data_IF_655768559377
#
_entry.id   IF_655768559377
#
_cell.length_a   1.000
_cell.length_b   1.000
_cell.length_c   1.000
_cell.angle_alpha   90.00
_cell.angle_beta   90.00
_cell.angle_gamma   90.00
#
_symmetry.space_group_name_H-M   'P 1'
#
loop_
_entity.id
_entity.type
_entity.pdbx_description
1 polymer ?
#
# COMPACT_ATOMS: atom_id res chain seq x y z
N UNK A 1 -3.24 21.07 -6.41
CA UNK A 1 -3.87 20.29 -5.08
C UNK A 1 -4.80 21.48 -4.56
N UNK A 2 -5.94 20.68 -4.06
CA UNK A 2 -6.98 21.46 -3.02
C UNK A 2 -7.10 21.15 -1.78
N UNK A 3 -7.30 21.31 -1.01
CA UNK A 3 -7.72 21.24 1.01
C UNK A 3 -8.91 20.62 0.83
N UNK A 4 -9.75 19.85 1.12
CA UNK A 4 -10.68 19.03 1.86
C UNK A 4 -11.15 19.79 2.76
N UNK A 5 -10.04 18.76 3.73
CA UNK A 5 -10.04 19.13 5.19
C UNK A 5 -8.77 19.03 6.26
N UNK A 6 -8.42 19.94 7.15
CA UNK A 6 -7.45 19.71 8.19
C UNK A 6 -8.02 19.92 9.39
N UNK A 7 -7.52 18.58 10.35
CA UNK A 7 -8.27 19.03 11.65
C UNK A 7 -6.60 18.54 12.38
N UNK A 8 -6.71 19.13 13.41
CA UNK A 8 -5.76 18.80 14.57
C UNK A 8 -5.53 17.36 15.25
N UNK A 9 -4.75 16.58 14.99
CA UNK A 9 -4.91 15.19 15.54
C UNK A 9 -3.47 14.61 16.32
N UNK A 10 -3.54 14.17 17.68
CA UNK A 10 -2.30 14.26 18.37
C UNK A 10 -1.22 14.70 18.16
N UNK A 11 -1.29 15.92 18.20
CA UNK A 11 -0.15 17.18 18.18
C UNK A 11 -0.01 17.30 16.67
N UNK A 12 -0.14 17.03 15.74
CA UNK A 12 0.00 17.35 14.43
C UNK A 12 -1.34 17.39 13.75
N UNK A 13 -1.10 17.41 12.57
CA UNK A 13 -2.46 17.60 11.06
C UNK A 13 -2.91 16.74 11.02
N UNK A 14 -3.81 16.24 10.46
CA UNK A 14 -4.54 15.58 9.25
C UNK A 14 -5.31 15.64 8.55
N UNK A 15 -5.16 15.99 7.32
CA UNK A 15 -5.28 16.75 6.11
C UNK A 15 -5.84 15.59 5.10
N UNK A 16 -6.66 15.84 4.38
CA UNK A 16 -7.48 15.73 3.23
C UNK A 16 -7.44 16.51 2.27
N UNK A 17 -6.87 15.94 1.32
CA UNK A 17 -6.43 16.60 -0.01
C UNK A 17 -6.64 15.98 -1.36
N UNK A 18 -7.28 16.32 -2.69
CA UNK A 18 -7.44 16.02 -3.85
C UNK A 18 -6.53 16.86 -5.01
N UNK A 19 -6.05 16.42 -6.17
CA UNK A 19 -5.72 16.71 -7.40
C UNK A 19 -6.19 16.27 -8.18
N UNK A 20 -5.78 16.91 -9.06
CA UNK A 20 -5.67 16.51 -10.87
C UNK A 20 -4.77 15.26 -11.13
N UNK A 21 -5.14 13.99 -11.13
CA UNK A 21 -4.07 13.02 -11.23
C UNK A 21 -3.67 13.17 -13.13
N UNK A 22 -2.88 13.30 -13.67
CA UNK A 22 -2.27 12.85 -14.96
C UNK A 22 -2.26 11.53 -15.27
N UNK A 23 -1.50 10.54 -13.99
CA UNK A 23 -1.54 9.07 -13.87
C UNK A 23 -2.50 8.32 -14.84
N UNK A 24 -3.57 8.64 -13.12
CA UNK A 24 -5.23 8.26 -13.63
C UNK A 24 -5.92 8.64 -14.26
N UNK A 25 -5.62 10.24 -15.31
CA UNK A 25 -6.89 10.90 -15.77
C UNK A 25 -7.94 11.05 -14.95
N UNK A 26 -8.11 11.44 -13.84
CA UNK A 26 -9.19 11.75 -13.00
C UNK A 26 -8.52 12.53 -11.48
N UNK A 27 -9.60 12.52 -10.83
CA UNK A 27 -9.27 13.56 -9.43
C UNK A 27 -9.39 12.26 -8.35
N UNK A 28 -7.58 12.43 -8.10
CA UNK A 28 -7.41 11.26 -7.13
C UNK A 28 -7.27 12.55 -5.68
N UNK A 29 -7.80 11.59 -4.86
CA UNK A 29 -7.90 12.10 -3.01
C UNK A 29 -6.82 11.43 -2.04
N UNK A 30 -6.07 11.77 -1.16
CA UNK A 30 -5.36 11.36 -0.38
C UNK A 30 -5.68 11.67 0.93
N UNK A 31 -4.95 11.01 1.91
CA UNK A 31 -4.85 11.87 2.83
C UNK A 31 -3.76 11.37 3.58
N UNK A 32 -2.94 12.68 4.76
CA UNK A 32 -1.94 12.67 4.89
C UNK A 32 -2.03 12.95 6.69
N UNK A 33 -1.50 12.83 7.25
CA UNK A 33 -1.13 12.83 9.09
C UNK A 33 0.23 13.74 8.45
N UNK A 34 0.59 14.78 9.25
CA UNK A 34 1.53 15.58 10.02
C UNK A 34 2.16 15.51 10.85
N UNK A 35 3.23 15.51 11.71
CA UNK A 35 3.99 15.53 13.26
C UNK A 35 3.73 16.93 13.05
N UNK A 36 3.70 17.64 14.45
CA UNK A 36 4.23 18.61 15.22
C UNK A 36 5.65 19.50 14.13
N UNK A 37 6.69 18.21 14.20
CA UNK A 37 8.05 18.51 13.65
C UNK A 37 8.13 18.69 12.25
N UNK A 38 7.27 18.37 11.75
CA UNK A 38 7.32 18.72 9.68
C UNK A 38 6.83 20.26 9.93
N UNK A 39 6.95 21.24 11.52
CA UNK A 39 7.02 22.79 11.12
C UNK A 39 8.29 23.30 11.69
N UNK A 40 9.41 22.26 11.89
CA UNK A 40 10.59 22.55 12.10
C UNK A 40 11.46 22.25 10.98
N UNK A 41 11.20 21.22 10.22
CA UNK A 41 12.17 20.74 8.85
C UNK A 41 11.44 19.49 8.74
N UNK A 42 11.79 18.61 7.40
CA UNK A 42 11.32 17.40 6.72
C UNK A 42 11.22 16.37 7.44
N UNK A 43 10.50 15.58 7.63
CA UNK A 43 10.34 14.24 8.24
C UNK A 43 10.09 13.15 7.86
N UNK A 44 10.27 12.19 8.27
CA UNK A 44 9.86 10.43 7.45
C UNK A 44 8.95 10.25 6.95
N UNK A 45 8.74 10.00 6.07
CA UNK A 45 7.04 9.31 5.18
C UNK A 45 6.96 8.07 5.36
N UNK A 46 6.12 7.57 6.21
CA UNK A 46 5.44 6.25 6.11
C UNK A 46 4.02 6.22 5.03
N UNK A 47 4.58 5.32 4.14
CA UNK A 47 3.14 4.78 2.96
C UNK A 47 2.49 3.93 3.99
N UNK A 48 0.58 4.33 4.06
CA UNK A 48 0.01 3.28 4.26
C UNK A 48 -0.94 3.05 3.14
N UNK A 49 -0.67 1.94 2.17
CA UNK A 49 -1.71 1.11 1.28
C UNK A 49 -2.97 0.23 1.88
N UNK A 50 -3.97 0.93 1.45
CA UNK A 50 -5.44 0.28 2.22
C UNK A 50 -5.81 -1.14 1.21
N UNK A 51 -6.67 -2.04 1.69
CA UNK A 51 -7.19 -2.61 0.99
C UNK A 51 -8.60 -2.69 0.17
N UNK A 52 -8.92 -3.98 -0.66
CA UNK A 52 -10.36 -4.02 -1.52
C UNK A 52 -11.18 -3.31 -0.82
N UNK A 53 -12.24 -2.39 -1.65
CA UNK A 53 -13.09 -1.57 -1.45
C UNK A 53 -13.19 -0.19 -0.70
N UNK A 54 -11.66 -0.31 -0.36
CA UNK A 54 -11.29 0.70 0.71
C UNK A 54 -10.81 2.13 -0.06
N UNK A 55 -10.99 3.09 0.55
CA UNK A 55 -10.64 4.82 0.53
C UNK A 55 -9.53 4.99 1.15
N UNK A 56 -8.94 6.30 0.82
CA UNK A 56 -7.72 6.80 1.40
C UNK A 56 -8.85 6.85 3.71
N UNK A 57 -9.85 7.31 3.33
CA UNK A 57 -10.51 7.40 4.48
C UNK A 57 -10.22 6.02 5.88
N UNK A 58 -10.37 4.96 5.10
CA UNK A 58 -10.50 3.37 6.20
C UNK A 58 -8.86 3.48 6.85
N UNK A 59 -8.03 3.59 6.36
CA UNK A 59 -6.71 3.38 7.22
C UNK A 59 -6.89 4.28 8.06
N UNK A 60 -6.85 5.46 7.45
CA UNK A 60 -6.82 6.70 8.41
C UNK A 60 -8.08 6.96 9.29
N UNK A 61 -8.86 6.35 9.79
CA UNK A 61 -10.01 6.86 10.71
C UNK A 61 -9.63 5.07 11.99
N UNK A 62 -9.29 3.82 11.04
CA UNK A 62 -9.02 2.81 11.34
C UNK A 62 -7.94 2.45 11.96
N UNK A 63 -7.10 2.59 11.37
CA UNK A 63 -5.85 1.86 12.16
C UNK A 63 -4.99 2.72 13.10
N UNK A 64 -5.51 3.92 13.61
CA UNK A 64 -4.84 4.44 14.62
C UNK A 64 -3.51 5.03 14.75
N UNK A 65 -2.58 5.24 13.31
CA UNK A 65 -1.43 5.36 13.18
C UNK A 65 -0.87 6.59 13.82
N UNK A 66 -1.64 7.46 13.37
CA UNK A 66 -1.86 9.10 13.86
C UNK A 66 -0.87 9.26 15.22
N UNK A 67 -1.34 8.63 16.58
CA UNK A 67 -0.75 8.60 17.48
C UNK A 67 0.68 8.01 17.65
N UNK A 68 0.92 6.94 16.98
CA UNK A 68 2.48 6.89 17.39
C UNK A 68 3.39 7.34 16.42
N UNK A 69 2.92 7.89 14.74
CA UNK A 69 3.51 8.81 13.72
C UNK A 69 4.08 9.83 14.67
N UNK A 70 2.92 10.79 15.67
CA UNK A 70 3.38 11.39 16.23
C UNK A 70 3.88 11.90 17.74
N UNK A 71 4.10 10.49 17.93
CA UNK A 71 5.19 9.99 19.03
C UNK A 71 6.91 9.77 18.16
N UNK A 72 6.53 9.55 17.20
CA UNK A 72 8.03 9.30 16.39
C UNK A 72 8.41 10.05 15.75
N UNK A 73 7.73 11.06 15.23
CA UNK A 73 7.74 12.18 14.45
C UNK A 73 7.48 12.10 13.13
N UNK A 74 6.93 11.09 12.44
CA UNK A 74 6.63 10.53 11.02
C UNK A 74 5.49 11.08 10.54
N UNK A 75 5.48 11.57 9.25
CA UNK A 75 3.99 11.89 8.58
C UNK A 75 3.49 10.42 8.16
N UNK A 76 2.27 10.42 7.73
CA UNK A 76 2.01 9.23 7.43
C UNK A 76 0.77 9.89 6.26
N UNK A 77 1.06 8.93 5.04
CA UNK A 77 0.32 8.83 3.91
C UNK A 77 -0.97 7.92 3.57
N UNK A 78 -1.60 8.10 3.10
CA UNK A 78 -2.98 7.34 3.21
C UNK A 78 -3.20 7.90 1.58
N UNK A 79 -3.21 7.38 0.59
CA UNK A 79 -3.72 7.11 -0.91
C UNK A 79 -5.09 6.35 -1.10
N UNK A 80 -6.02 7.17 -1.64
CA UNK A 80 -7.14 6.06 -2.36
C UNK A 80 -6.18 5.09 -2.72
N UNK A 81 -7.14 3.75 -2.95
CA UNK A 81 -7.12 2.05 -3.55
C UNK A 81 -7.68 2.56 -4.92
N UNK A 82 -8.19 2.86 -5.79
CA UNK A 82 -8.07 3.07 -7.22
C UNK A 82 -8.34 4.62 -7.48
N UNK A 83 -8.88 5.21 -8.71
CA UNK A 83 -9.12 5.77 -9.37
C UNK A 83 -10.72 5.89 -9.37
N UNK A 84 -11.25 7.13 -9.05
CA UNK A 84 -12.82 7.38 -8.75
C UNK A 84 -13.18 8.49 -9.49
N UNK A 85 -14.66 8.40 -10.03
CA UNK A 85 -15.08 9.34 -10.81
C UNK A 85 -16.78 8.62 -11.69
N UNK A 86 -17.20 9.71 -12.64
CA UNK A 86 -18.15 9.15 -13.58
C UNK A 86 -17.70 8.47 -14.76
N UNK A 87 -16.34 9.19 -15.08
CA UNK A 87 -15.93 8.54 -16.14
C UNK A 87 -14.97 7.14 -16.35
N UNK A 88 -14.95 6.62 -14.84
CA UNK A 88 -13.93 5.59 -14.62
C UNK A 88 -14.79 4.96 -14.78
N UNK A 89 -14.15 3.41 -15.10
CA UNK A 89 -14.44 2.48 -15.39
C UNK A 89 -14.85 1.65 -13.98
N UNK A 90 -16.16 0.51 -13.76
CA UNK A 90 -16.42 -0.05 -12.82
C UNK A 90 -16.72 -1.41 -13.05
N UNK A 91 -16.71 -2.22 -11.68
CA UNK A 91 -17.14 -3.23 -12.23
C UNK A 91 -18.36 -3.98 -11.01
N UNK A 92 -19.37 -4.77 -10.89
CA UNK A 92 -20.43 -5.16 -10.42
C UNK A 92 -19.30 -6.24 -8.70
N UNK A 93 -18.69 -6.23 -9.49
CA UNK A 93 -17.65 -7.81 -8.81
C UNK A 93 -16.93 -6.57 -7.42
N UNK A 94 -16.82 -6.90 -6.27
CA UNK A 94 -15.81 -6.13 -5.22
C UNK A 94 -14.37 -6.03 -5.21
N UNK A 95 -13.82 -6.69 -6.05
CA UNK A 95 -12.54 -7.55 -6.47
C UNK A 95 -11.90 -6.68 -7.88
N UNK A 96 -12.72 -6.18 -8.61
CA UNK A 96 -12.86 -5.24 -9.85
C UNK A 96 -12.76 -3.43 -9.88
N UNK A 97 -12.42 -2.72 -10.27
CA UNK A 97 -13.12 -1.57 -10.83
C UNK A 97 -12.71 -0.48 -9.20
N UNK A 98 -13.51 0.74 -8.82
CA UNK A 98 -13.08 1.42 -7.59
C UNK A 98 -13.28 0.38 -6.57
N UNK A 99 -11.96 0.98 -5.76
CA UNK A 99 -11.27 0.33 -5.19
C UNK A 99 -11.07 -1.16 -5.07
N UNK A 100 -10.29 -1.66 -6.17
CA UNK A 100 -9.73 -2.65 -6.68
C UNK A 100 -8.40 -2.15 -7.74
N UNK A 101 -7.57 -0.84 -7.12
CA UNK A 101 -6.82 -0.80 -8.15
C UNK A 101 -5.42 -1.73 -8.14
N UNK A 102 -5.30 -2.35 -7.56
CA UNK A 102 -4.43 -3.76 -7.01
C UNK A 102 -3.12 -3.01 -7.43
N UNK A 103 -2.68 -1.65 -6.86
CA UNK A 103 -1.24 -1.06 -7.12
C UNK A 103 -0.58 -1.36 -8.75
N UNK A 104 -1.26 -1.76 -9.68
CA UNK A 104 -0.73 -1.82 -10.51
C UNK A 104 -1.04 -0.56 -11.98
N UNK A 105 -0.46 -1.12 -13.07
CA UNK A 105 -0.72 -0.30 -14.20
C UNK A 105 -1.91 -1.15 -14.99
N UNK A 106 -2.46 -0.82 -15.73
CA UNK A 106 -3.88 -1.70 -16.27
C UNK A 106 -3.12 -0.78 -17.62
N UNK A 107 -3.54 -2.29 -18.76
CA UNK A 107 -2.97 -2.16 -19.79
C UNK A 107 -4.38 -2.75 -20.68
N UNK A 108 -5.56 -3.15 -20.12
CA UNK A 108 -6.52 -3.80 -20.90
C UNK A 108 -7.55 -2.35 -20.88
N UNK A 109 -8.80 -2.69 -21.78
CA UNK A 109 -9.53 -1.76 -21.79
C UNK A 109 -10.71 -2.60 -20.51
N UNK A 110 -11.81 -1.77 -20.37
CA UNK A 110 -11.65 -0.66 -19.99
C UNK A 110 -10.93 0.49 -19.03
N UNK A 111 -9.95 -0.65 -18.44
CA UNK A 111 -9.06 -0.14 -17.27
C UNK A 111 -7.94 0.55 -17.45
N UNK A 112 -7.13 0.26 -18.83
CA UNK A 112 -6.36 1.11 -19.40
C UNK A 112 -6.29 2.61 -19.21
N UNK A 113 -7.40 3.45 -19.27
CA UNK A 113 -7.62 4.61 -19.32
C UNK A 113 -7.04 5.48 -18.12
N UNK A 114 -7.86 4.93 -16.88
CA UNK A 114 -7.38 4.82 -15.52
C UNK A 114 -6.82 4.23 -14.35
N UNK A 115 -6.76 3.09 -14.42
CA UNK A 115 -6.18 2.51 -13.60
C UNK A 115 -4.47 2.53 -13.72
N UNK A 116 -3.79 3.53 -13.46
CA UNK A 116 -2.48 3.73 -13.47
C UNK A 116 -1.76 3.82 -12.02
N UNK A 117 -2.16 3.20 -11.00
CA UNK A 117 -1.98 3.13 -9.71
C UNK A 117 -0.54 2.53 -9.78
N UNK A 118 0.08 2.25 -10.23
CA UNK A 118 1.27 1.67 -10.27
C UNK A 118 2.28 3.05 -10.09
N UNK A 119 2.27 3.98 -11.44
CA UNK A 119 2.40 5.27 -11.68
C UNK A 119 2.09 6.65 -10.58
N UNK A 120 0.90 6.35 -10.23
CA UNK A 120 0.33 6.89 -9.11
C UNK A 120 0.85 6.94 -7.87
N UNK A 121 1.48 5.66 -7.25
CA UNK A 121 2.39 6.03 -5.99
C UNK A 121 3.76 5.79 -6.08
N UNK A 122 3.89 4.96 -7.70
CA UNK A 122 5.88 5.18 -7.74
C UNK A 122 5.92 6.53 -7.92
N UNK A 123 5.22 7.23 -8.52
CA UNK A 123 6.18 8.66 -9.30
C UNK A 123 5.16 9.97 -8.89
N UNK A 124 3.99 9.96 -9.35
CA UNK A 124 3.11 11.21 -9.52
C UNK A 124 3.10 11.83 -7.64
N UNK A 125 2.56 10.91 -7.05
CA UNK A 125 1.85 11.32 -5.81
C UNK A 125 3.05 11.56 -4.98
N UNK A 126 4.63 10.78 -4.91
CA UNK A 126 5.83 10.96 -3.93
C UNK A 126 6.01 12.55 -5.00
N UNK A 127 6.17 12.50 -5.91
CA UNK A 127 6.74 14.12 -6.15
C UNK A 127 5.36 15.24 -5.80
N UNK A 128 4.46 14.71 -5.59
CA UNK A 128 3.50 15.84 -5.38
C UNK A 128 3.76 16.17 -4.43
N UNK A 129 3.79 15.11 -3.16
CA UNK A 129 4.14 15.61 -1.96
C UNK A 129 5.40 16.10 -1.50
N UNK A 130 6.62 15.70 -1.76
CA UNK A 130 7.82 16.16 -1.60
C UNK A 130 7.78 17.82 -2.67
N UNK A 131 6.75 18.33 -3.30
CA UNK A 131 6.66 19.93 -3.67
C UNK A 131 5.98 20.53 -2.52
N UNK A 132 4.92 19.95 -1.93
CA UNK A 132 3.88 20.46 -1.19
C UNK A 132 4.24 20.47 0.33
N UNK A 133 4.85 19.66 0.85
CA UNK A 133 4.96 18.91 2.44
C UNK A 133 6.36 19.22 2.75
N UNK A 134 6.57 19.42 3.98
CA UNK A 134 8.22 19.07 4.67
C UNK A 134 8.33 17.62 4.63
N UNK A 135 8.81 17.21 4.07
CA UNK A 135 8.85 15.62 3.98
C UNK A 135 10.27 15.21 3.24
N UNK A 136 11.09 14.15 4.35
CA UNK A 136 12.04 13.35 3.77
C UNK A 136 12.01 12.46 3.14
N UNK A 137 11.93 12.58 1.67
CA UNK A 137 11.41 11.84 0.12
C UNK A 137 12.58 10.48 0.80
N UNK A 138 13.98 10.30 1.52
CA UNK A 138 14.88 9.41 1.09
C UNK A 138 14.38 9.04 2.22
N UNK A 139 13.82 9.21 3.13
CA UNK A 139 13.32 8.31 4.40
C UNK A 139 11.91 7.87 4.67
N UNK A 140 12.01 6.57 3.41
CA UNK A 140 10.34 6.12 3.32
C UNK A 140 10.28 4.79 4.06
N UNK A 141 9.02 4.55 4.31
CA UNK A 141 9.04 3.14 4.82
C UNK A 141 7.44 3.05 4.31
N UNK A 142 6.77 1.85 3.69
CA UNK A 142 5.79 1.23 3.55
C UNK A 142 4.83 0.53 3.86
N UNK A 143 3.66 0.48 4.27
CA UNK A 143 2.83 -0.36 5.02
C UNK A 143 2.00 -1.05 4.14
N UNK A 144 0.61 -1.98 4.13
CA UNK A 144 -0.20 -2.00 3.99
C UNK A 144 -0.95 -3.37 4.53
N UNK A 145 -2.34 -3.56 4.38
CA UNK A 145 -3.17 -4.73 4.22
C UNK A 145 -4.44 -5.17 3.22
N UNK A 146 -4.21 -6.10 3.09
CA UNK A 146 -4.21 -7.33 1.97
C UNK A 146 -3.82 -7.21 0.90
N UNK A 147 -4.86 -6.38 -0.34
CA UNK A 147 -4.58 -5.63 -1.61
C UNK A 147 -3.07 -4.66 -1.22
N UNK A 148 -3.09 -3.80 0.04
CA UNK A 148 -2.47 -3.09 0.31
C UNK A 148 -0.70 -3.53 0.59
N UNK A 149 -1.17 -4.79 1.42
CA UNK A 149 0.17 -5.29 1.60
C UNK A 149 0.78 -6.20 0.44
N UNK A 150 0.27 -6.15 -0.54
CA UNK A 150 0.18 -6.71 -2.20
C UNK A 150 1.24 -5.42 -2.55
N UNK A 151 0.30 -4.45 -2.31
CA UNK A 151 1.16 -2.86 -3.29
C UNK A 151 2.21 -2.68 -2.56
N UNK A 152 2.42 -3.00 -0.63
CA UNK A 152 3.51 -2.42 -0.35
C UNK A 152 4.80 -3.30 -0.71
N UNK A 153 4.72 -4.74 -1.17
CA UNK A 153 5.62 -5.82 -1.47
C UNK A 153 6.30 -5.80 -2.56
N UNK A 154 5.02 -5.66 -3.39
CA UNK A 154 5.38 -5.60 -4.71
C UNK A 154 6.01 -4.19 -5.11
N UNK A 155 5.89 -3.03 -4.96
CA UNK A 155 6.59 -1.43 -4.56
C UNK A 155 8.03 -1.67 -4.20
N UNK A 156 8.22 -1.86 -3.14
CA UNK A 156 9.45 -2.41 -1.97
C UNK A 156 10.12 -2.68 -3.30
N UNK A 157 9.94 -4.12 -3.14
CA UNK A 157 10.99 -5.15 -4.21
C UNK A 157 11.68 -4.52 -5.66
N UNK A 158 9.86 -3.91 -6.43
CA UNK A 158 10.51 -3.27 -7.82
C UNK A 158 11.25 -1.72 -7.80
N UNK A 159 11.21 -1.26 -6.74
CA UNK A 159 11.84 0.28 -6.24
C UNK A 159 12.97 -0.03 -5.49
N UNK A 160 14.13 -0.70 -5.94
CA UNK A 160 15.46 -0.65 -4.90
C UNK A 160 15.79 0.66 -4.32
N UNK A 161 16.03 0.68 -2.86
CA UNK A 161 16.66 1.86 -2.42
C UNK A 161 15.94 2.77 -1.88
N UNK A 162 13.92 2.72 -2.77
CA UNK A 162 13.19 3.64 -2.22
C UNK A 162 12.71 3.56 -1.07
N UNK A 163 12.48 2.51 -0.14
CA UNK A 163 11.97 1.93 1.15
C UNK A 163 12.97 1.56 2.32
N UNK A 164 13.03 1.93 3.42
CA UNK A 164 13.71 1.52 4.11
C UNK A 164 13.16 0.22 5.05
N UNK A 165 11.95 0.05 4.90
CA UNK A 165 11.71 -1.02 5.46
C UNK A 165 10.05 -1.54 5.04
N UNK A 166 9.57 -2.97 4.74
CA UNK A 166 8.31 -2.94 4.42
C UNK A 166 7.60 -3.63 5.37
N UNK A 167 6.40 -3.31 5.67
CA UNK A 167 5.25 -4.25 6.87
C UNK A 167 4.18 -4.65 5.89
N UNK A 168 3.89 -5.96 6.10
CA UNK A 168 2.60 -6.02 5.40
C UNK A 168 1.24 -7.31 6.02
N UNK A 169 0.42 -6.93 6.01
CA UNK A 169 -0.78 -7.26 6.94
C UNK A 169 -1.46 -8.42 6.38
N UNK A 170 -1.89 -9.49 6.33
CA UNK A 170 -2.95 -10.26 5.80
C UNK A 170 -2.61 -9.99 4.11
N UNK A 171 -1.29 -9.99 3.48
CA UNK A 171 -1.07 -9.74 2.38
C UNK A 171 -1.59 -10.81 1.13
N UNK A 172 -2.12 -10.65 -0.35
CA UNK A 172 -1.95 -11.27 -1.18
C UNK A 172 -0.67 -11.88 -1.70
N UNK A 173 -0.06 -12.38 -1.25
CA UNK A 173 1.26 -12.87 -1.68
C UNK A 173 1.69 -13.95 -2.89
N UNK A 174 0.64 -14.62 -3.45
CA UNK A 174 1.20 -15.44 -4.72
C UNK A 174 -0.62 -15.35 -4.92
N UNK A 175 -0.79 -13.72 -5.95
CA UNK A 175 -1.46 -13.97 -6.82
C UNK A 175 -1.91 -14.92 -8.45
N UNK A 176 -0.92 -15.06 -8.64
CA UNK A 176 -0.25 -15.97 -9.56
C UNK A 176 -1.11 -17.55 -10.02
N UNK A 177 -0.91 -18.01 -8.36
CA UNK A 177 -1.48 -19.33 -7.87
C UNK A 177 -3.01 -19.33 -7.61
N UNK A 178 -3.31 -18.41 -7.29
CA UNK A 178 -4.95 -18.66 -7.12
C UNK A 178 -5.95 -17.82 -7.98
N UNK A 179 -7.21 -18.77 -8.53
CA UNK A 179 -8.35 -18.23 -9.91
C UNK A 179 -8.43 -16.78 -9.20
N UNK A 180 -8.53 -16.74 -8.12
CA UNK A 180 -9.08 -15.05 -7.53
C UNK A 180 -8.01 -14.06 -8.42
N UNK A 181 -6.58 -13.98 -7.84
CA UNK A 181 -5.74 -13.20 -7.83
C UNK A 181 -5.41 -13.38 -10.04
N UNK A 182 -5.24 -14.27 -10.34
CA UNK A 182 -5.53 -14.27 -11.93
C UNK A 182 -6.33 -13.62 -12.90
N UNK A 183 -7.68 -13.87 -11.96
CA UNK A 183 -8.77 -12.91 -12.80
C UNK A 183 -8.46 -11.49 -12.55
N UNK A 184 -7.80 -11.14 -11.24
CA UNK A 184 -7.63 -9.51 -11.17
C UNK A 184 -6.45 -9.12 -12.61
N UNK A 185 -5.44 -10.19 -12.25
CA UNK A 185 -4.28 -10.09 -13.19
C UNK A 185 -4.54 -9.69 -14.59
N UNK A 186 -5.20 -10.82 -14.98
CA UNK A 186 -5.66 -11.00 -16.22
C UNK A 186 -6.81 -9.66 -17.20
N UNK A 187 -7.52 -9.34 -16.11
CA UNK A 187 -8.47 -8.31 -16.07
C UNK A 187 -7.93 -6.94 -16.52
N UNK A 188 -6.66 -6.50 -15.23
CA UNK A 188 -5.70 -5.27 -16.22
C UNK A 188 -4.43 -5.38 -16.41
N UNK A 189 -3.91 -6.73 -16.76
CA UNK A 189 -2.92 -6.75 -17.48
C UNK A 189 -2.98 -7.77 -18.49
N UNK A 190 -4.05 -8.49 -18.71
CA UNK A 190 -4.42 -9.06 -20.14
C UNK A 190 -3.89 -10.56 -19.89
N UNK A 191 -3.80 -11.31 -20.77
CA UNK A 191 -3.81 -12.83 -20.85
C UNK A 191 -1.93 -13.05 -20.62
N UNK A 192 -1.47 -12.71 -20.77
CA UNK A 192 0.34 -12.73 -21.21
C UNK A 192 0.65 -12.94 -19.76
N UNK A 193 1.00 -13.79 -18.86
CA UNK A 193 1.29 -14.19 -17.62
C UNK A 193 2.54 -13.87 -17.15
N UNK A 194 3.44 -14.13 -18.38
CA UNK A 194 5.19 -13.29 -18.25
C UNK A 194 5.14 -11.97 -17.91
N UNK A 195 4.09 -11.24 -18.19
CA UNK A 195 4.47 -9.73 -17.05
C UNK A 195 3.51 -9.99 -16.14
N UNK A 196 2.76 -10.70 -15.44
CA UNK A 196 2.26 -10.83 -13.94
C UNK A 196 3.58 -11.47 -12.61
N UNK A 197 4.52 -11.46 -13.29
CA UNK A 197 5.44 -12.26 -12.15
C UNK A 197 5.74 -10.87 -11.27
N UNK A 198 6.12 -9.67 -12.36
CA UNK A 198 6.53 -8.24 -11.17
C UNK A 198 5.76 -7.86 -10.68
N UNK A 199 4.17 -8.45 -10.26
CA UNK A 199 3.26 -7.72 -9.45
C UNK A 199 2.71 -9.47 -8.92
N UNK A 200 3.78 -10.12 -8.02
CA UNK A 200 3.74 -11.12 -7.65
C UNK A 200 4.61 -11.28 -6.63
N UNK A 201 4.49 -11.19 -5.06
CA UNK A 201 5.58 -10.92 -4.18
C UNK A 201 5.82 -11.99 -3.54
N UNK A 202 5.34 -13.60 -4.06
CA UNK A 202 6.81 -14.45 -3.98
C UNK A 202 7.61 -14.72 -5.14
N UNK A 203 6.98 -13.96 -6.54
CA UNK A 203 7.89 -15.00 -7.31
C UNK A 203 9.20 -13.22 -7.39
N UNK A 204 8.54 -11.87 -7.07
CA UNK A 204 9.73 -10.96 -6.95
C UNK A 204 11.02 -11.57 -5.32
N UNK A 205 10.00 -12.13 -4.61
CA UNK A 205 10.93 -12.19 -3.27
C UNK A 205 12.18 -13.66 -3.75
N UNK A 206 11.43 -14.78 -4.44
CA UNK A 206 12.49 -15.54 -4.85
C UNK A 206 13.32 -15.20 -6.05
N UNK A 207 13.09 -14.22 -6.93
CA UNK A 207 14.13 -13.24 -7.64
C UNK A 207 15.13 -12.86 -7.35
N UNK A 208 14.79 -11.31 -6.46
CA UNK A 208 15.56 -10.27 -6.16
C UNK A 208 15.58 -9.97 -4.86
N UNK A 209 14.19 -10.02 -3.92
CA UNK A 209 14.19 -10.14 -2.62
C UNK A 209 14.19 -8.45 -2.52
N UNK A 210 14.27 -8.02 -1.03
CA UNK A 210 14.52 -6.58 -0.39
C UNK A 210 15.95 -6.43 0.28
N UNK A 211 16.20 -5.36 0.43
CA UNK A 211 17.72 -4.78 1.06
C UNK A 211 17.44 -4.64 2.29
N UNK A 212 15.99 -4.40 3.17
CA UNK A 212 15.74 -4.40 4.04
C UNK A 212 14.78 -5.15 5.07
N UNK A 213 14.52 -4.87 6.00
CA UNK A 213 13.30 -5.70 7.10
C UNK A 213 12.03 -5.88 6.62
N UNK A 214 11.52 -7.05 6.83
CA UNK A 214 10.26 -7.31 6.20
C UNK A 214 9.29 -7.58 7.40
N UNK A 215 8.22 -7.45 7.75
CA UNK A 215 6.84 -7.43 8.44
C UNK A 215 6.26 -8.51 7.77
N UNK A 216 5.68 -9.60 8.02
CA UNK A 216 4.39 -10.04 7.58
C UNK A 216 3.46 -10.37 8.60
N UNK A 217 2.43 -10.05 8.97
CA UNK A 217 1.48 -10.49 10.19
C UNK A 217 0.20 -10.93 9.38
N UNK A 218 -0.10 -12.56 9.70
CA UNK A 218 -1.00 -13.20 9.25
C UNK A 218 -2.18 -13.61 10.19
N UNK A 219 -3.39 -13.10 9.95
CA UNK A 219 -3.89 -14.51 11.48
C UNK A 219 -4.08 -15.63 10.56
N UNK A 220 -4.22 -16.93 11.36
CA UNK A 220 -4.06 -17.91 11.01
C UNK A 220 -6.19 -18.26 10.63
N UNK A 221 -6.97 -18.31 11.34
CA UNK A 221 -8.57 -18.10 11.48
C UNK A 221 -8.92 -16.91 10.21
N UNK A 222 -8.04 -16.40 9.46
CA UNK A 222 -8.37 -15.17 7.91
C UNK A 222 -9.32 -16.25 7.20
N UNK A 223 -10.48 -16.03 6.85
CA UNK A 223 -11.49 -16.40 5.29
C UNK A 223 -10.74 -16.82 4.24
N UNK A 224 -9.90 -15.54 3.95
CA UNK A 224 -8.91 -15.65 3.09
C UNK A 224 -7.52 -15.94 3.16
N UNK A 225 -6.92 -17.34 4.09
CA UNK A 225 -5.80 -17.57 4.08
C UNK A 225 -4.93 -18.43 2.69
N UNK A 226 -6.48 -19.22 2.53
CA UNK A 226 -6.02 -20.05 1.40
C UNK A 226 -5.73 -19.08 -0.09
N UNK A 227 -6.60 -17.89 -0.22
CA UNK A 227 -6.19 -17.17 -1.53
C UNK A 227 -4.94 -16.08 -0.85
N UNK A 228 -4.68 -15.90 0.22
CA UNK A 228 -3.64 -14.77 0.32
C UNK A 228 -2.27 -15.22 0.58
N UNK A 229 -2.29 -17.20 0.29
CA UNK A 229 -1.13 -17.84 0.04
C UNK A 229 0.30 -17.42 1.30
N UNK A 230 -0.26 -16.81 2.58
CA UNK A 230 1.05 -16.36 3.44
C UNK A 230 2.46 -17.79 3.11
N UNK A 231 2.43 -19.32 3.42
CA UNK A 231 3.26 -20.12 3.08
C UNK A 231 4.39 -19.84 1.78
N UNK A 232 3.70 -20.10 0.77
CA UNK A 232 4.24 -19.81 -0.26
C UNK A 232 5.20 -18.30 -0.32
N UNK A 233 4.95 -17.02 -0.03
CA UNK A 233 5.98 -15.56 0.73
C UNK A 233 6.82 -16.65 1.49
N UNK A 234 6.38 -17.21 2.85
CA UNK A 234 7.70 -17.51 3.89
C UNK A 234 8.66 -18.64 3.38
N UNK A 235 8.15 -19.27 2.46
CA UNK A 235 8.96 -20.33 1.94
C UNK A 235 10.31 -19.38 1.13
N UNK A 236 9.29 -18.61 0.31
CA UNK A 236 10.62 -18.18 -0.54
C UNK A 236 11.64 -16.90 0.35
N UNK A 237 10.88 -15.99 0.93
CA UNK A 237 11.64 -15.48 2.53
C UNK A 237 12.80 -16.58 2.67
N UNK A 238 12.73 -17.70 3.11
CA UNK A 238 13.34 -18.28 3.69
C UNK A 238 14.73 -18.69 2.75
N UNK A 239 14.18 -19.40 1.67
CA UNK A 239 15.24 -19.63 0.00
C UNK A 239 16.06 -18.28 0.39
N UNK A 240 15.78 -17.32 0.29
CA UNK A 240 16.05 -15.55 -0.11
C UNK A 240 17.17 -15.30 0.81
N UNK A 241 17.12 -16.44 2.22
CA UNK A 241 17.29 -15.57 3.28
C UNK A 241 17.22 -14.04 3.48
N UNK A 242 15.95 -14.16 3.37
CA UNK A 242 15.06 -12.61 3.63
C UNK A 242 15.36 -12.31 5.44
N UNK A 243 15.91 -10.88 5.24
CA UNK A 243 15.55 -10.34 7.10
C UNK A 243 14.29 -10.16 7.03
N UNK A 244 13.46 -10.81 7.89
CA UNK A 244 12.10 -10.97 7.56
C UNK A 244 11.15 -11.83 9.23
N UNK A 245 10.44 -11.31 9.49
CA UNK A 245 9.39 -11.75 10.74
C UNK A 245 7.99 -12.15 9.73
N UNK A 246 7.76 -13.01 10.45
CA UNK A 246 6.31 -13.81 10.34
C UNK A 246 5.81 -13.89 11.55
N UNK A 247 4.77 -13.03 11.38
CA UNK A 247 3.98 -13.52 12.87
C UNK A 247 2.70 -14.16 12.11
N UNK A 248 2.07 -15.47 13.12
CA UNK A 248 1.37 -16.09 12.63
C UNK A 248 0.34 -15.94 13.82
N UNK A 249 -1.09 -15.09 14.01
CA UNK A 249 -2.08 -15.07 14.65
C UNK A 249 -3.13 -15.63 15.31
N UNK A 250 -3.83 -16.31 15.98
CA UNK A 250 -4.64 -16.93 15.91
C UNK A 250 -6.31 -16.20 16.11
N UNK A 251 -5.98 -15.05 15.77
CA UNK A 251 -6.78 -13.59 15.54
C UNK A 251 -7.03 -13.22 14.09
N UNK A 252 -8.67 -13.48 13.44
CA UNK A 252 -8.62 -12.67 12.14
C UNK A 252 -7.83 -11.25 12.21
N UNK A 253 -7.21 -10.90 11.25
CA UNK A 253 -6.35 -9.71 10.81
C UNK A 253 -6.87 -9.19 9.45
N UNK A 254 -8.34 -9.75 9.21
CA UNK A 254 -8.91 -8.99 8.26
C UNK A 254 -9.47 -7.94 8.24
N UNK A 255 -9.34 -7.09 9.81
CA UNK A 255 -10.13 -6.45 10.05
C UNK A 255 -8.94 -4.88 10.68
N UNK A 256 -8.57 -3.96 9.81
CA UNK A 256 -7.80 -2.56 10.72
C UNK A 256 -7.52 -2.44 12.08
N UNK A 257 -8.46 -3.38 12.86
CA UNK A 257 -8.82 -2.68 14.52
C UNK A 257 -8.07 -2.61 15.38
N UNK A 258 -6.15 -3.11 15.35
CA UNK A 258 -5.63 -3.27 16.08
C UNK A 258 -4.30 -1.89 15.74
N UNK A 259 -3.88 -1.47 16.76
CA UNK A 259 -2.77 -0.28 16.47
C UNK A 259 -1.27 -0.50 16.96
N UNK A 260 -1.51 -2.05 17.46
CA UNK A 260 0.08 -2.74 18.09
C UNK A 260 0.76 -2.81 16.86
N UNK A 261 0.37 -3.18 15.25
CA UNK A 261 0.89 -3.28 14.74
C UNK A 261 1.61 -2.29 13.70
N UNK A 262 1.32 -0.75 13.79
CA UNK A 262 1.95 -0.11 13.19
C UNK A 262 2.90 0.75 13.66
N UNK A 263 3.18 0.41 14.95
CA UNK A 263 4.45 0.29 15.75
C UNK A 263 5.76 -0.07 15.36
N UNK A 264 5.70 -1.14 14.60
CA UNK A 264 6.86 -1.97 14.40
C UNK A 264 7.32 -0.91 12.76
N UNK A 265 6.44 -0.99 11.96
CA UNK A 265 6.73 0.00 10.76
C UNK A 265 7.33 0.80 11.20
N UNK A 266 6.61 2.14 12.26
CA UNK A 266 7.52 3.32 12.37
C UNK A 266 8.74 3.08 13.10
N UNK A 267 8.88 2.16 14.02
CA UNK A 267 9.71 2.02 14.70
C UNK A 267 11.48 1.79 13.61
N UNK A 268 10.86 0.51 12.89
CA UNK A 268 12.17 0.36 11.17
C UNK A 268 12.29 1.99 10.69
N UNK A 269 11.82 3.06 10.75
CA UNK A 269 11.68 4.34 10.31
C UNK A 269 13.07 5.56 10.95
N UNK A 270 13.65 4.82 11.80
CA UNK A 270 14.38 5.44 13.05
C UNK A 270 15.86 4.64 12.68
#
# INVERSE_FOLDING_TARGET
MKTISENASFRGTQGVYTHRSTACNCDMTFALFLPEEAQQGPVPLMWFLSGLTCTHENAMTKAGAQAWAAEHGIAVVFPDTSPRGEDVADDDAYDLGKGAGFYVNATQDPWAPHFQMWDYIADELPALLGENFALDMDRQAICGHSMGGHGALTLAMNLPGRFTSVSAFAPIAHPTTSDWGRKQLAAYLGSDETTWAKHDATLLMAERGFDGPILIDQGTDDQFLDLLKPEALAEAMAKARQNATLRLSLIHISEPTRPLYISYAVFCLK
#
